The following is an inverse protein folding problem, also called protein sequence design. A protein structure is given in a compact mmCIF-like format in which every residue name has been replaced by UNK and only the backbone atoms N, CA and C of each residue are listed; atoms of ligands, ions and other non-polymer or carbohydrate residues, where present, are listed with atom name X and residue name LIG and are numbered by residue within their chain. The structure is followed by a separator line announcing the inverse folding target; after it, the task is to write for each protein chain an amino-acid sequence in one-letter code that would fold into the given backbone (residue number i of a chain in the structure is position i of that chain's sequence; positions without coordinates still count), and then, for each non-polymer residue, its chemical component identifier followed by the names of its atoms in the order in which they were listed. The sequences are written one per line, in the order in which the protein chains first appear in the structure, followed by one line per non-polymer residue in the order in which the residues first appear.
data_IF_967375448414
#
_entry.id   IF_967375448414
#
_cell.length_a   1.000
_cell.length_b   1.000
_cell.length_c   1.000
_cell.angle_alpha   90.00
_cell.angle_beta   90.00
_cell.angle_gamma   90.00
#
_symmetry.space_group_name_H-M   'P 1'
#
loop_
_entity.id
_entity.type
_entity.pdbx_description
1 polymer ?
#
# COMPACT_ATOMS: atom_id res chain seq x y z
N UNK A 1 -3.02 -4.44 -19.29
CA UNK A 1 -1.56 -5.06 -19.00
C UNK A 1 -1.63 -6.04 -17.96
N UNK A 2 -0.79 -7.27 -18.09
CA UNK A 2 -1.71 -8.71 -17.70
C UNK A 2 -1.15 -8.57 -15.81
N UNK A 3 -2.22 -8.69 -15.20
CA UNK A 3 -1.60 -9.79 -13.48
C UNK A 3 -1.18 -11.00 -13.93
N UNK A 4 -0.41 -11.25 -13.59
CA UNK A 4 -0.21 -12.85 -13.55
C UNK A 4 -0.88 -13.82 -12.98
N UNK A 5 -1.21 -14.50 -13.24
CA UNK A 5 -2.26 -15.78 -12.64
C UNK A 5 -1.68 -17.19 -12.64
N UNK A 6 -1.16 -17.36 -11.04
CA UNK A 6 -0.62 -18.61 -10.87
C UNK A 6 -1.46 -20.06 -10.13
N UNK A 7 -2.10 -20.67 -10.86
CA UNK A 7 -2.80 -21.49 -10.47
C UNK A 7 -1.90 -22.87 -9.54
N UNK A 8 -2.03 -22.92 -8.54
CA UNK A 8 -1.41 -24.23 -7.71
C UNK A 8 -2.56 -25.38 -7.33
N UNK A 9 -2.24 -26.05 -6.56
CA UNK A 9 -3.59 -26.94 -6.34
C UNK A 9 -4.41 -26.74 -5.71
N UNK A 10 -4.11 -25.84 -4.43
CA UNK A 10 -5.00 -25.42 -3.06
C UNK A 10 -4.87 -23.93 -3.13
N UNK A 11 -4.32 -23.07 -3.78
CA UNK A 11 -4.41 -21.36 -4.00
C UNK A 11 -3.83 -21.10 -5.10
N UNK A 12 -4.45 -20.00 -5.83
CA UNK A 12 -4.51 -19.25 -6.67
C UNK A 12 -3.35 -18.21 -6.37
N UNK A 13 -2.51 -17.65 -6.87
CA UNK A 13 -1.85 -16.62 -6.72
C UNK A 13 -2.02 -15.61 -7.60
N UNK A 14 -2.08 -14.22 -7.51
CA UNK A 14 -2.24 -13.23 -8.50
C UNK A 14 -1.04 -11.93 -8.32
N UNK A 15 -0.08 -11.62 -9.26
CA UNK A 15 0.79 -10.77 -9.34
C UNK A 15 0.51 -9.65 -10.33
N UNK A 16 0.62 -8.36 -10.04
CA UNK A 16 0.52 -7.42 -10.39
C UNK A 16 1.81 -6.40 -10.44
N UNK A 17 2.54 -6.59 -11.31
CA UNK A 17 3.89 -6.02 -11.27
C UNK A 17 3.87 -4.58 -10.84
N UNK A 18 3.03 -4.15 -11.89
CA UNK A 18 2.87 -2.22 -11.56
C UNK A 18 3.13 -1.85 -10.14
N UNK A 19 2.34 -2.78 -9.57
CA UNK A 19 1.99 -2.37 -8.07
C UNK A 19 2.75 -2.58 -7.43
N UNK A 20 4.50 -3.62 -7.76
CA UNK A 20 5.21 -4.05 -6.84
C UNK A 20 6.10 -3.12 -6.86
N UNK A 21 6.53 -2.62 -5.12
CA UNK A 21 7.26 -1.44 -4.78
C UNK A 21 8.83 -2.35 -4.53
N UNK A 22 8.92 -3.64 -4.59
CA UNK A 22 10.34 -4.36 -4.61
C UNK A 22 10.70 -4.55 -2.88
N UNK A 23 9.52 -4.72 -1.96
CA UNK A 23 9.88 -4.35 -0.72
C UNK A 23 10.37 -6.12 -0.11
N UNK A 24 10.53 -6.74 -1.17
CA UNK A 24 11.44 -8.34 -1.20
C UNK A 24 10.93 -9.23 -0.19
N UNK A 25 10.12 -8.77 0.70
CA UNK A 25 9.33 -10.00 2.11
C UNK A 25 8.56 -11.27 1.39
N UNK A 26 8.08 -11.33 0.21
CA UNK A 26 8.02 -12.31 -0.54
C UNK A 26 9.20 -13.22 -0.78
N UNK A 27 10.01 -12.81 -1.37
CA UNK A 27 11.45 -13.45 -2.52
C UNK A 27 12.46 -14.33 -0.86
N UNK A 28 12.13 -12.99 0.61
CA UNK A 28 13.07 -13.34 1.40
C UNK A 28 12.35 -14.02 2.36
N UNK A 29 10.89 -14.37 2.79
CA UNK A 29 9.72 -14.84 3.25
C UNK A 29 9.49 -16.37 3.15
N UNK A 30 9.61 -16.54 1.68
CA UNK A 30 9.61 -17.79 1.14
C UNK A 30 10.34 -17.75 -0.10
N UNK A 31 11.53 -17.92 -0.44
CA UNK A 31 12.23 -18.47 -1.91
C UNK A 31 12.08 -19.00 -2.45
N UNK A 32 11.27 -20.23 -1.40
CA UNK A 32 10.35 -21.49 -2.81
C UNK A 32 9.22 -21.40 -3.16
N UNK A 33 8.51 -20.04 -2.81
CA UNK A 33 7.30 -19.94 -3.26
C UNK A 33 8.02 -18.48 -4.32
N UNK A 34 8.63 -17.71 -4.20
CA UNK A 34 8.61 -16.48 -4.92
C UNK A 34 10.21 -17.06 -5.17
N UNK A 35 10.76 -17.02 -6.07
CA UNK A 35 12.37 -18.19 -6.87
C UNK A 35 12.72 -16.52 -7.50
N UNK A 36 13.71 -15.78 -6.34
CA UNK A 36 14.06 -14.68 -7.76
C UNK A 36 15.03 -15.10 -8.52
N UNK A 37 15.82 -14.05 -9.90
CA UNK A 37 16.68 -14.16 -10.57
C UNK A 37 16.50 -15.69 -11.45
N UNK A 38 15.34 -16.43 -11.59
CA UNK A 38 15.31 -17.38 -12.43
C UNK A 38 14.50 -17.25 -14.16
N UNK A 39 15.09 -17.61 -15.34
CA UNK A 39 14.12 -17.95 -16.15
C UNK A 39 12.97 -18.39 -16.25
N UNK A 40 11.89 -17.81 -16.93
CA UNK A 40 10.28 -18.68 -16.69
C UNK A 40 9.69 -18.78 -15.43
N UNK A 41 8.97 -19.68 -15.00
CA UNK A 41 8.18 -19.31 -14.18
C UNK A 41 8.90 -19.27 -12.57
N UNK A 42 8.20 -18.18 -11.96
CA UNK A 42 9.20 -17.61 -10.52
C UNK A 42 8.43 -17.84 -9.26
N UNK A 43 6.71 -17.98 -9.48
CA UNK A 43 6.29 -18.00 -8.76
C UNK A 43 5.38 -19.47 -8.45
N UNK A 44 5.40 -20.77 -7.54
CA UNK A 44 5.47 -21.65 -7.14
C UNK A 44 4.40 -22.35 -5.66
N UNK A 45 3.20 -21.63 -6.07
CA UNK A 45 1.79 -21.74 -5.43
C UNK A 45 2.26 -23.13 -4.44
N UNK A 46 2.65 -23.99 -4.87
CA UNK A 46 1.86 -25.49 -4.62
C UNK A 46 3.78 -25.90 -3.76
N UNK A 47 4.72 -25.15 -3.64
CA UNK A 47 5.84 -24.98 -2.50
C UNK A 47 5.33 -24.93 -0.87
N UNK A 48 4.26 -24.28 -1.00
CA UNK A 48 3.90 -23.44 0.40
C UNK A 48 2.36 -24.34 0.55
N UNK A 49 1.76 -24.52 2.44
CA UNK A 49 0.48 -24.15 2.42
C UNK A 49 -0.22 -23.10 2.06
N UNK A 50 -1.71 -23.36 2.20
CA UNK A 50 -2.51 -22.12 1.59
C UNK A 50 -2.57 -21.07 2.78
N UNK A 51 -2.36 -21.65 3.84
CA UNK A 51 -1.88 -20.64 4.93
C UNK A 51 -0.53 -19.74 4.52
N UNK A 52 0.39 -20.61 4.63
CA UNK A 52 1.44 -19.71 4.05
C UNK A 52 1.52 -18.73 3.19
N UNK A 53 0.67 -19.56 1.94
CA UNK A 53 0.82 -18.69 1.01
C UNK A 53 -0.21 -17.17 1.27
N UNK A 54 -1.48 -17.39 2.36
CA UNK A 54 -2.37 -16.39 2.73
C UNK A 54 -1.48 -15.74 3.38
N UNK A 55 -0.58 -16.26 4.38
CA UNK A 55 0.14 -14.81 5.24
C UNK A 55 1.16 -14.01 4.27
N UNK A 56 1.83 -14.77 3.55
CA UNK A 56 3.09 -14.29 2.42
C UNK A 56 2.18 -13.06 1.48
N UNK A 57 0.74 -13.29 1.10
CA UNK A 57 0.18 -12.31 0.37
C UNK A 57 -0.19 -10.99 1.43
N UNK A 58 -0.21 -11.69 2.41
CA UNK A 58 -0.91 -10.67 3.31
C UNK A 58 -0.22 -8.98 4.26
N UNK A 59 1.39 -9.62 3.89
CA UNK A 59 2.71 -9.13 4.05
C UNK A 59 3.53 -8.25 3.15
N UNK A 60 2.54 -8.17 1.74
CA UNK A 60 2.83 -7.68 0.66
C UNK A 60 2.04 -5.73 0.94
N UNK A 61 2.81 -5.42 1.17
CA UNK A 61 2.93 -4.03 1.97
C UNK A 61 1.95 -3.00 0.43
N UNK A 62 2.04 -3.37 -0.99
CA UNK A 62 1.95 -2.91 -2.15
C UNK A 62 0.12 -3.53 -2.70
N UNK A 63 0.06 -4.38 -1.71
CA UNK A 63 -1.32 -5.69 -2.75
C UNK A 63 -0.44 -5.76 -3.94
N UNK A 64 0.29 -5.78 -4.54
CA UNK A 64 1.04 -6.44 -5.65
C UNK A 64 0.89 -8.16 -5.56
N UNK A 65 0.70 -8.86 -4.14
CA UNK A 65 0.30 -10.05 -4.18
C UNK A 65 -1.51 -10.51 -3.65
N UNK A 66 -2.04 -11.17 -4.61
CA UNK A 66 -3.19 -11.55 -4.03
C UNK A 66 -3.07 -12.88 -3.55
N UNK A 67 -3.74 -13.58 -2.85
CA UNK A 67 -3.96 -15.15 -2.91
C UNK A 67 -5.99 -15.60 -3.59
N UNK A 68 -6.37 -16.29 -3.59
CA UNK A 68 -7.35 -17.22 -3.67
C UNK A 68 -7.31 -18.91 -3.26
N UNK A 69 -8.16 -18.91 -1.86
CA UNK A 69 -7.85 -20.24 -1.25
C UNK A 69 -8.77 -21.21 -2.27
N UNK A 70 -8.38 -22.33 -2.71
CA UNK A 70 -8.73 -23.34 -3.73
C UNK A 70 -9.31 -24.31 -2.78
N UNK A 71 -9.41 -24.69 -1.68
CA UNK A 71 -9.53 -25.79 -0.61
C UNK A 71 -10.61 -25.37 0.46
N UNK A 72 -11.24 -24.22 0.09
CA UNK A 72 -12.60 -24.24 0.76
C UNK A 72 -12.48 -23.01 2.11
N UNK A 73 -10.88 -22.73 2.35
CA UNK A 73 -10.61 -21.98 3.82
C UNK A 73 -11.19 -20.60 3.56
N UNK A 74 -10.39 -20.03 4.25
CA UNK A 74 -11.18 -18.42 4.49
C UNK A 74 -10.10 -17.72 3.26
N UNK A 75 -10.86 -16.80 2.56
CA UNK A 75 -10.44 -15.74 1.80
C UNK A 75 -9.72 -14.53 2.71
N UNK A 76 -8.87 -13.91 2.22
CA UNK A 76 -8.20 -12.41 2.76
C UNK A 76 -9.55 -11.34 3.13
N UNK A 77 -9.78 -11.10 4.21
CA UNK A 77 -10.71 -10.51 5.13
C UNK A 77 -10.22 -8.81 5.43
N UNK A 78 -10.98 -8.04 5.00
CA UNK A 78 -10.58 -6.25 6.07
C UNK A 78 -9.66 -6.57 7.24
N UNK A 79 -8.28 -5.89 7.27
CA UNK A 79 -8.05 -5.50 8.86
C UNK A 79 -9.00 -5.25 9.45
N UNK A 80 -8.32 -5.46 11.04
CA UNK A 80 -9.43 -5.20 12.14
C UNK A 80 -9.24 -3.56 12.63
N UNK A 81 -8.07 -2.74 11.63
CA UNK A 81 -7.36 -1.42 11.97
C UNK A 81 -7.20 -1.05 10.83
N UNK A 82 -7.77 -0.09 10.39
CA UNK A 82 -7.25 1.03 9.23
C UNK A 82 -6.01 1.55 9.49
N UNK A 83 -5.10 1.04 8.82
CA UNK A 83 -3.61 1.97 9.20
C UNK A 83 -2.80 2.69 7.75
N UNK A 84 -2.50 3.87 7.91
CA UNK A 84 -1.85 4.18 6.98
C UNK A 84 -0.34 4.25 7.50
N UNK A 85 0.94 3.73 7.18
CA UNK A 85 2.17 3.68 7.51
C UNK A 85 2.78 4.83 6.58
N UNK A 86 3.99 5.43 7.77
CA UNK A 86 4.54 6.25 6.34
C UNK A 86 5.73 6.00 6.41
N UNK A 87 6.31 5.51 5.14
CA UNK A 87 7.77 4.62 5.16
C UNK A 87 8.73 6.26 4.81
N UNK A 88 9.88 5.82 5.50
CA UNK A 88 11.58 6.30 5.18
C UNK A 88 11.25 6.58 3.66
N UNK A 89 11.47 7.99 3.56
CA UNK A 89 12.26 8.48 1.89
C UNK A 89 11.21 7.55 0.94
N UNK A 90 10.06 7.40 1.24
CA UNK A 90 9.29 6.90 0.73
C UNK A 90 7.54 6.70 0.35
N UNK A 91 6.53 5.96 0.22
CA UNK A 91 5.21 6.32 -0.05
C UNK A 91 4.79 6.03 1.35
N UNK A 92 3.60 6.00 1.11
CA UNK A 92 2.06 5.63 2.01
C UNK A 92 1.82 3.97 1.79
N UNK A 93 2.28 3.58 2.81
CA UNK A 93 1.77 2.36 2.53
C UNK A 93 -0.07 2.08 3.54
N UNK A 94 -0.74 1.69 2.80
CA UNK A 94 -2.25 1.40 3.26
C UNK A 94 -2.10 0.03 3.79
N UNK A 95 -3.03 -0.23 4.67
CA UNK A 95 -3.72 -1.30 4.81
C UNK A 95 -4.64 -1.22 5.99
N UNK A 96 -6.28 -1.53 4.98
CA UNK A 96 -7.18 -0.83 5.01
C UNK A 96 -8.55 -1.62 4.28
N UNK A 97 -9.62 -1.50 4.88
CA UNK A 97 -10.71 -2.15 4.04
C UNK A 97 -10.84 -0.78 3.01
N UNK A 98 -10.10 -0.72 1.84
CA UNK A 98 -10.03 0.34 0.84
C UNK A 98 -10.99 0.14 -0.20
N UNK A 99 -11.39 1.57 -0.29
CA UNK A 99 -12.18 2.19 -1.10
C UNK A 99 -11.15 2.73 -2.32
N UNK A 100 -10.54 2.70 -2.89
CA UNK A 100 -9.96 3.26 -3.66
C UNK A 100 -10.35 4.12 -5.29
N UNK A 101 -10.72 5.23 -4.95
CA UNK A 101 -11.79 5.71 -6.21
C UNK A 101 -11.06 5.88 -7.50
N UNK A 102 -11.60 5.13 -7.98
CA UNK A 102 -10.72 4.92 -9.61
C UNK A 102 -10.41 3.28 -9.48
N UNK A 103 -10.12 2.62 -8.68
CA UNK A 103 -9.64 1.59 -8.26
C UNK A 103 -9.92 0.69 -7.48
N UNK A 104 -10.98 0.60 -8.15
CA UNK A 104 -12.17 -0.53 -7.33
C UNK A 104 -11.29 -1.88 -7.13
N UNK A 105 -10.69 -2.24 -8.08
CA UNK A 105 -9.77 -3.75 -7.75
C UNK A 105 -8.98 -3.90 -6.57
N UNK A 106 -8.39 -2.65 -6.46
CA UNK A 106 -7.69 -2.30 -4.24
C UNK A 106 -7.92 -2.30 -3.82
N UNK A 107 -8.20 -3.56 -3.25
CA UNK A 107 -9.07 -4.36 -1.91
C UNK A 107 -8.85 -3.78 -0.04
N UNK A 108 -7.47 -4.60 -0.49
CA UNK A 108 -7.17 -4.03 1.58
C UNK A 108 -5.51 -3.44 1.90
N UNK A 109 -4.53 -3.59 0.57
CA UNK A 109 -3.26 -2.69 0.41
C UNK A 109 -3.07 -2.15 -0.64
N UNK A 110 -2.44 -0.88 -0.59
CA UNK A 110 -2.10 -0.46 -1.35
C UNK A 110 -0.32 0.53 -0.66
N UNK A 111 0.05 0.52 -2.09
CA UNK A 111 1.22 2.11 -1.49
C UNK A 111 1.18 3.00 -2.40
N UNK A 112 0.94 4.26 -1.84
CA UNK A 112 0.41 5.52 -2.91
C UNK A 112 1.74 6.51 -2.58
N UNK A 113 1.54 6.91 -3.50
CA UNK A 113 2.58 7.92 -3.70
C UNK A 113 2.89 8.98 -2.84
N UNK A 114 4.22 9.84 -2.53
CA UNK A 114 4.24 10.60 -1.55
C UNK A 114 5.17 11.66 -2.36
N UNK A 115 6.15 11.19 -3.33
CA UNK A 115 7.32 11.59 -4.11
C UNK A 115 6.86 12.41 -4.92
N UNK A 116 5.48 12.33 -6.00
CA UNK A 116 5.38 13.09 -6.62
C UNK A 116 5.62 12.58 -7.82
N UNK A 117 6.68 11.82 -8.39
CA UNK A 117 7.44 11.33 -9.27
C UNK A 117 6.92 10.24 -10.09
N UNK A 118 5.62 9.48 -9.07
CA UNK A 118 5.86 8.31 -9.59
C UNK A 118 4.95 8.47 -11.10
N UNK A 119 5.41 7.24 -12.00
CA UNK A 119 4.50 7.55 -13.28
C UNK A 119 3.59 6.47 -13.65
N UNK A 120 3.31 5.64 -12.45
CA UNK A 120 2.21 4.97 -12.12
C UNK A 120 0.85 5.53 -10.93
N UNK A 121 0.59 6.68 -10.86
CA UNK A 121 -0.09 7.28 -9.93
C UNK A 121 -1.76 7.00 -9.82
N UNK A 122 -2.22 6.66 -8.87
CA UNK A 122 -1.81 7.23 -7.54
C UNK A 122 -0.62 6.13 -6.86
N UNK A 123 -0.29 5.37 -7.26
CA UNK A 123 0.65 3.94 -6.90
C UNK A 123 1.80 4.62 -6.84
N UNK A 124 2.51 3.94 -5.72
CA UNK A 124 4.16 4.04 -5.50
C UNK A 124 4.79 2.95 -7.00
N UNK A 125 5.68 3.84 -7.70
CA UNK A 125 6.81 2.78 -8.55
C UNK A 125 8.13 2.42 -8.67
N UNK A 126 8.19 3.28 -7.08
CA UNK A 126 9.90 3.50 -6.22
C UNK A 126 10.68 4.07 -7.23
N UNK A 127 9.68 5.39 -8.44
CA UNK A 127 10.35 6.32 -8.73
C UNK A 127 11.11 7.81 -7.85
N UNK A 128 10.77 7.16 -6.46
CA UNK A 128 11.35 7.98 -4.92
C UNK A 128 12.55 7.91 -5.08
N UNK A 129 13.30 6.92 -5.68
CA UNK A 129 14.97 6.58 -4.94
C UNK A 129 15.53 6.90 -6.38
N UNK A 130 15.02 7.21 -7.37
CA UNK A 130 15.74 7.97 -8.62
C UNK A 130 15.72 9.15 -8.34
N UNK A 131 14.57 9.61 -7.96
CA UNK A 131 14.44 11.01 -7.69
C UNK A 131 14.92 11.81 -6.32
N UNK A 132 15.53 11.01 -5.41
CA UNK A 132 16.45 10.89 -4.24
C UNK A 132 15.01 12.06 -3.17
N UNK A 133 14.44 11.29 -3.09
CA UNK A 133 13.15 12.04 -2.57
C UNK A 133 13.66 11.77 -1.25
N UNK A 134 13.37 12.99 -0.23
CA UNK A 134 13.88 12.56 1.37
C UNK A 134 12.49 13.08 2.02
N UNK A 135 12.07 12.50 2.92
CA UNK A 135 11.20 12.46 3.97
C UNK A 135 10.92 11.73 5.11
N UNK A 136 10.54 12.30 6.40
CA UNK A 136 10.73 12.07 7.18
C UNK A 136 10.26 9.96 7.07
N UNK A 137 9.81 9.29 7.91
CA UNK A 137 8.97 8.06 8.06
C UNK A 137 8.90 8.31 9.71
N UNK A 138 9.09 9.17 10.38
CA UNK A 138 8.95 9.44 11.78
C UNK A 138 8.27 11.18 12.08
N UNK A 139 7.23 11.41 11.52
CA UNK A 139 6.70 12.49 11.77
C UNK A 139 6.38 12.49 13.62
N UNK A 140 6.13 13.83 13.79
CA UNK A 140 5.97 14.10 15.17
C UNK A 140 4.51 13.67 15.60
N UNK A 141 4.37 12.69 16.90
CA UNK A 141 3.20 12.29 17.38
C UNK A 141 2.06 13.88 17.45
N UNK A 142 0.90 13.36 17.11
CA UNK A 142 -0.21 14.54 17.39
C UNK A 142 -1.07 14.30 18.14
N UNK A 143 -1.32 14.22 19.41
CA UNK A 143 -2.73 14.44 20.07
C UNK A 143 -3.82 13.70 19.48
N UNK A 144 -4.56 13.05 19.59
CA UNK A 144 -5.25 12.34 18.95
C UNK A 144 -6.79 11.33 19.59
N UNK A 145 -7.87 11.56 20.19
CA UNK A 145 -8.46 10.51 20.78
C UNK A 145 -8.90 9.25 19.89
N UNK A 146 -9.04 8.77 20.97
CA UNK A 146 -9.12 7.05 20.61
C UNK A 146 -10.56 7.12 19.38
N UNK A 147 -10.23 6.28 18.72
CA UNK A 147 -11.71 6.32 17.43
C UNK A 147 -12.63 5.22 17.76
N UNK A 148 -14.08 6.06 17.70
CA UNK A 148 -15.07 4.71 17.83
C UNK A 148 -15.33 3.74 17.44
N UNK A 149 -14.60 3.62 16.20
CA UNK A 149 -14.41 2.04 15.29
C UNK A 149 -12.86 2.51 14.81
N UNK A 150 -12.28 1.26 14.56
CA UNK A 150 -10.89 1.06 14.29
C UNK A 150 -10.79 0.61 12.43
N UNK A 151 -11.60 -0.19 12.28
CA UNK A 151 -11.92 -1.09 10.94
C UNK A 151 -13.38 0.07 9.90
N UNK A 152 -14.01 -0.33 9.29
CA UNK A 152 -14.82 -0.15 8.45
C UNK A 152 -14.12 0.38 7.23
N UNK A 153 -15.13 0.82 6.28
CA UNK A 153 -14.85 1.32 5.06
C UNK A 153 -13.79 2.59 4.80
N UNK A 154 -12.59 2.64 4.06
CA UNK A 154 -11.57 3.84 4.44
C UNK A 154 -11.53 3.97 2.53
N UNK A 155 -12.32 5.21 2.44
CA UNK A 155 -12.45 5.80 1.17
C UNK A 155 -11.26 6.52 0.82
N UNK A 156 -10.51 6.44 0.06
CA UNK A 156 -9.37 7.26 -0.68
C UNK A 156 -9.67 8.08 -1.97
N UNK A 157 -9.49 9.19 -1.90
CA UNK A 157 -9.81 9.93 -3.19
C UNK A 157 -8.63 10.34 -4.20
N UNK A 158 -7.53 10.39 -5.13
CA UNK A 158 -6.40 10.81 -5.31
C UNK A 158 -7.35 11.76 -6.45
N UNK A 159 -7.00 13.12 -5.75
CA UNK A 159 -7.78 14.32 -6.15
C UNK A 159 -6.81 15.20 -7.55
N UNK A 160 -7.32 15.41 -8.51
CA UNK A 160 -6.72 16.04 -9.56
C UNK A 160 -5.63 17.00 -9.06
N UNK A 161 -4.84 16.93 -9.61
CA UNK A 161 -3.55 17.57 -9.48
C UNK A 161 -3.49 18.19 -7.77
N UNK A 162 -3.79 17.53 -7.19
CA UNK A 162 -3.99 17.87 -5.50
C UNK A 162 -3.67 16.42 -4.59
N UNK A 163 -4.18 16.39 -3.03
CA UNK A 163 -3.53 15.65 -2.60
C UNK A 163 -4.38 13.91 -2.73
N UNK A 164 -4.47 13.03 -1.29
CA UNK A 164 -5.29 12.05 -1.29
C UNK A 164 -6.00 12.64 -0.45
N UNK A 165 -6.90 12.49 -0.49
CA UNK A 165 -8.03 12.49 0.41
C UNK A 165 -8.78 11.02 1.24
N UNK A 166 -8.37 11.24 2.48
CA UNK A 166 -8.98 9.97 3.57
C UNK A 166 -10.43 10.03 3.80
N UNK A 167 -11.25 9.73 3.80
CA UNK A 167 -12.41 9.68 4.69
C UNK A 167 -12.49 7.83 5.41
N UNK A 168 -13.05 8.07 6.53
CA UNK A 168 -13.25 7.07 7.50
C UNK A 168 -12.60 6.61 8.63
N UNK A 169 -12.64 6.21 9.55
CA UNK A 169 -11.77 6.25 10.81
C UNK A 169 -10.03 5.48 10.01
N UNK A 170 -9.70 5.71 10.31
CA UNK A 170 -7.86 5.84 10.21
C UNK A 170 -7.02 5.86 11.43
N UNK A 171 -5.69 5.11 11.69
CA UNK A 171 -4.91 5.40 12.38
C UNK A 171 -3.69 5.61 11.57
N UNK A 172 -3.08 6.84 11.70
CA UNK A 172 -1.49 7.28 11.31
C UNK A 172 -0.53 6.63 11.55
N UNK A 173 0.61 5.58 11.02
CA UNK A 173 1.83 5.15 11.83
C UNK A 173 3.43 5.80 10.96
N UNK A 174 4.01 5.69 12.24
CA UNK A 174 5.02 6.03 11.54
C UNK A 174 6.19 4.36 11.21
N UNK A 175 7.21 4.53 10.31
CA UNK A 175 7.50 3.67 9.99
C UNK A 175 7.95 2.96 11.02
N UNK A 176 8.17 2.89 11.81
CA UNK A 176 8.62 2.03 13.06
C UNK A 176 7.04 0.87 13.52
N UNK A 177 5.98 1.76 13.71
CA UNK A 177 4.76 1.21 13.89
C UNK A 177 3.97 2.13 14.54
N UNK A 178 4.67 3.12 15.74
CA UNK A 178 4.26 4.09 16.89
C UNK A 178 2.80 4.52 15.85
N UNK A 179 2.10 4.59 16.44
CA UNK A 179 0.94 5.56 16.02
C UNK A 179 1.40 7.11 16.09
N UNK A 180 0.97 7.88 15.40
CA UNK A 180 1.54 8.87 15.57
C UNK A 180 0.41 10.09 15.24
N UNK A 181 -1.12 9.82 14.81
CA UNK A 181 -2.21 10.27 14.64
C UNK A 181 -3.44 9.07 14.43
N UNK A 182 -4.78 9.74 15.28
CA UNK A 182 -5.93 9.23 14.93
C UNK A 182 -7.08 9.77 14.19
N UNK A 183 -7.41 9.76 12.83
CA UNK A 183 -8.71 10.63 12.24
C UNK A 183 -9.59 10.20 11.37
N UNK A 184 -10.88 10.82 11.15
CA UNK A 184 -11.87 10.09 10.62
C UNK A 184 -11.77 10.69 9.20
N UNK A 185 -10.49 12.49 8.77
CA UNK A 185 -10.39 12.66 7.28
C UNK A 185 -8.92 13.37 7.56
N UNK A 186 -9.15 12.87 6.04
CA UNK A 186 -7.27 13.73 6.55
C UNK A 186 -6.78 13.74 4.52
N UNK A 187 -5.82 14.69 4.60
CA UNK A 187 -5.64 14.99 2.97
C UNK A 187 -3.87 14.74 3.20
N UNK A 188 -3.25 13.58 2.49
CA UNK A 188 -1.70 13.49 2.55
C UNK A 188 -1.21 14.15 1.22
N UNK A 189 -0.02 14.61 1.77
CA UNK A 189 0.41 15.33 0.27
C UNK A 189 0.70 13.98 -0.39
N UNK A 190 1.02 14.30 -2.00
CA UNK A 190 1.20 14.12 -3.07
C UNK A 190 2.04 14.11 -4.36
N UNK A 191 2.77 15.61 -3.67
CA UNK A 191 3.42 16.40 -4.58
C UNK A 191 4.86 16.43 -4.28
N UNK A 192 5.14 15.78 -2.87
CA UNK A 192 6.09 15.55 -2.27
C UNK A 192 6.57 16.84 -1.79
N UNK A 193 5.99 18.11 -2.23
CA UNK A 193 6.87 19.39 -1.49
C UNK A 193 6.09 20.05 -0.66
N UNK A 194 4.83 19.14 0.15
CA UNK A 194 4.69 19.81 1.49
C UNK A 194 5.42 19.91 2.91
N UNK A 195 5.34 21.30 3.32
CA UNK A 195 6.32 21.08 4.75
C UNK A 195 5.64 20.85 5.99
N UNK A 196 4.14 20.02 5.86
CA UNK A 196 4.18 19.35 7.11
C UNK A 196 3.33 17.64 6.54
N UNK A 197 4.41 17.10 5.52
CA UNK A 197 4.58 16.26 6.17
C UNK A 197 4.32 14.96 6.92
N UNK A 198 3.47 13.78 6.46
CA UNK A 198 2.90 12.95 5.57
C UNK A 198 1.76 14.26 5.15
N UNK A 199 1.29 14.99 5.66
CA UNK A 199 -0.35 15.68 5.42
C UNK A 199 0.25 16.92 4.39
N UNK A 200 -0.89 17.41 3.60
CA UNK A 200 -0.86 17.95 2.41
C UNK A 200 -1.25 19.50 3.48
N UNK A 201 -0.51 20.82 2.34
CA UNK A 201 -0.26 21.90 2.94
C UNK A 201 -0.90 22.90 1.81
N UNK A 202 -1.57 22.62 0.95
CA UNK A 202 -1.67 23.34 -0.20
C UNK A 202 -0.48 23.48 -0.78
N UNK A 203 0.50 23.26 -0.62
CA UNK A 203 2.00 23.41 -2.09
C UNK A 203 1.93 23.06 -3.33
N UNK A 204 1.16 21.73 -3.29
CA UNK A 204 1.15 21.34 -4.52
C UNK A 204 0.46 22.24 -5.31
N UNK A 205 -0.50 23.28 -5.27
CA UNK A 205 -0.85 24.05 -5.87
C UNK A 205 -0.24 25.54 -6.57
N UNK A 206 1.10 25.74 -5.42
CA UNK A 206 2.01 26.63 -6.19
C UNK A 206 3.25 26.29 -6.64
N UNK A 207 3.64 24.44 -6.50
CA UNK A 207 4.75 24.31 -7.06
C UNK A 207 4.38 23.59 -8.66
N UNK A 208 2.91 23.82 -9.38
CA UNK A 208 2.20 23.19 -10.30
C UNK A 208 2.14 21.78 -10.17
N UNK A 209 1.74 21.23 -9.52
CA UNK A 209 2.22 19.14 -9.20
C UNK A 209 0.70 18.58 -10.26
N UNK A 210 1.32 18.12 -11.18
CA UNK A 210 0.19 17.75 -11.99
C UNK A 210 0.45 16.68 -11.61
N UNK A 211 -1.02 15.46 -11.89
CA UNK A 211 -1.61 14.14 -11.79
C UNK A 211 -2.99 14.39 -12.39
N UNK A 212 -2.75 13.15 -13.22
CA UNK A 212 -4.41 12.28 -13.90
C UNK A 212 -4.88 11.59 -12.82
#
# INVERSE_FOLDING_TARGET
MSVEEIRGKLALIRFEAKKCIHSRQCVLGRPDVFVPNVEGEWIHPDAATPEEVAALAYNCPSGAIHYERLDGGEQEQPPLVNLVRVRENGPLALHADLNLVGHEDTRFRATLCRCGQSANKPFCDGSHNAAHFTATGEPLTKESEPLATRNGPLKVTPTKNGPLLVEGSVEVCAGTGRTINRMTKAAFCRCGQSANKPYCDGTHARVGFVSE
#
